data_IF_158390474508
#
_entry.id   IF_158390474508
#
_cell.length_a   1.000
_cell.length_b   1.000
_cell.length_c   1.000
_cell.angle_alpha   90.00
_cell.angle_beta   90.00
_cell.angle_gamma   90.00
#
_symmetry.space_group_name_H-M   'P 1'
#
loop_
_entity.id
_entity.type
_entity.pdbx_description
1 polymer ?
#
# COMPACT_ATOMS: atom_id res chain seq x y z
N UNK A 1 -7.22 -20.95 -11.18
CA UNK A 1 -6.28 -20.63 -12.30
C UNK A 1 -6.08 -19.20 -13.36
N UNK A 2 -5.25 -18.39 -13.24
CA UNK A 2 -4.88 -17.39 -13.00
C UNK A 2 -4.60 -16.87 -14.51
N UNK A 3 -5.95 -16.47 -15.33
CA UNK A 3 -6.02 -16.65 -16.40
C UNK A 3 -5.70 -14.99 -17.17
N UNK A 4 -5.35 -14.12 -16.74
CA UNK A 4 -4.76 -12.68 -16.92
C UNK A 4 -3.65 -11.82 -16.06
N UNK A 5 -2.36 -11.43 -16.69
CA UNK A 5 -1.86 -10.33 -15.53
C UNK A 5 -1.32 -9.48 -16.23
N UNK A 6 -2.28 -8.05 -15.86
CA UNK A 6 -2.21 -7.33 -16.58
C UNK A 6 -1.36 -6.10 -15.92
N UNK A 7 0.27 -5.39 -16.78
CA UNK A 7 1.80 -5.18 -16.25
C UNK A 7 1.66 -3.78 -16.19
N UNK A 8 2.12 -3.08 -14.98
CA UNK A 8 3.10 -2.16 -14.52
C UNK A 8 2.96 -0.48 -14.47
N UNK A 9 2.18 0.26 -13.84
CA UNK A 9 2.28 1.75 -14.03
C UNK A 9 2.99 1.82 -12.95
N UNK A 10 3.69 3.21 -13.20
CA UNK A 10 4.51 3.61 -11.95
C UNK A 10 4.47 5.18 -11.64
N UNK A 11 3.61 5.18 -10.68
CA UNK A 11 3.25 6.51 -10.22
C UNK A 11 4.10 6.94 -8.84
N UNK A 12 4.19 8.44 -9.22
CA UNK A 12 5.49 8.84 -8.13
C UNK A 12 4.85 9.82 -8.17
N UNK A 13 4.95 10.36 -6.28
CA UNK A 13 5.97 10.35 -5.64
C UNK A 13 7.31 9.35 -5.14
N UNK A 14 6.50 8.11 -4.51
CA UNK A 14 6.89 6.94 -3.82
C UNK A 14 6.49 5.88 -4.84
N UNK A 15 7.37 5.36 -5.29
CA UNK A 15 8.02 4.61 -6.15
C UNK A 15 6.36 3.23 -6.05
N UNK A 16 5.18 2.97 -6.13
CA UNK A 16 4.25 2.33 -6.09
C UNK A 16 4.00 1.47 -7.57
N UNK A 17 4.32 0.18 -7.11
CA UNK A 17 3.93 -0.92 -8.39
C UNK A 17 2.97 -1.69 -8.07
N UNK A 18 1.85 -1.80 -8.80
CA UNK A 18 0.68 -2.77 -8.72
C UNK A 18 0.56 -3.79 -9.78
N UNK A 19 -0.19 -4.55 -9.72
CA UNK A 19 -0.74 -5.86 -10.54
C UNK A 19 -1.84 -6.24 -10.30
N UNK A 20 -2.51 -6.41 -11.24
CA UNK A 20 -3.58 -7.26 -11.17
C UNK A 20 -3.72 -8.48 -12.12
N UNK A 21 -4.71 -9.46 -11.77
CA UNK A 21 -4.78 -10.85 -12.20
C UNK A 21 -6.41 -11.16 -11.70
N UNK A 22 -6.71 -12.08 -12.49
CA UNK A 22 -8.43 -12.47 -12.15
C UNK A 22 -7.92 -13.96 -11.44
N UNK A 23 -9.23 -14.07 -10.72
CA UNK A 23 -8.58 -15.53 -10.18
C UNK A 23 -10.25 -15.92 -10.08
N UNK A 24 -10.86 -17.14 -10.38
CA UNK A 24 -12.64 -17.64 -10.87
C UNK A 24 -13.12 -16.20 -11.50
N UNK A 25 -13.94 -15.81 -10.93
CA UNK A 25 -14.71 -14.26 -11.08
C UNK A 25 -14.66 -13.31 -10.20
N UNK A 26 -13.35 -13.11 -9.43
CA UNK A 26 -12.81 -11.82 -9.17
C UNK A 26 -11.73 -11.27 -9.25
N UNK A 27 -11.17 -10.23 -9.70
CA UNK A 27 -9.97 -9.33 -9.71
C UNK A 27 -9.46 -9.23 -8.60
N UNK A 28 -8.37 -9.53 -8.47
CA UNK A 28 -6.95 -9.51 -7.14
C UNK A 28 -6.10 -8.41 -7.87
N UNK A 29 -6.16 -7.18 -6.66
CA UNK A 29 -4.76 -6.57 -7.05
C UNK A 29 -3.57 -6.49 -5.91
N UNK A 30 -2.54 -6.49 -6.34
CA UNK A 30 -1.42 -6.12 -5.35
C UNK A 30 -1.15 -4.75 -5.79
N UNK A 31 -0.63 -4.15 -4.69
CA UNK A 31 -0.18 -2.80 -4.52
C UNK A 31 1.20 -2.80 -3.56
N UNK A 32 2.52 -2.12 -4.15
CA UNK A 32 3.42 -2.50 -3.43
C UNK A 32 4.54 -0.93 -3.20
N UNK A 33 5.12 -0.95 -2.67
CA UNK A 33 5.93 -0.09 -2.58
C UNK A 33 7.71 -0.61 -2.05
N UNK A 34 7.99 -1.80 -2.88
CA UNK A 34 9.27 -2.64 -2.43
C UNK A 34 9.29 -3.05 -1.20
N UNK A 35 8.79 -2.27 0.05
CA UNK A 35 9.20 -2.42 1.51
C UNK A 35 7.79 -2.99 2.08
N UNK A 36 6.49 -2.86 1.18
CA UNK A 36 5.29 -3.94 1.90
C UNK A 36 4.31 -3.81 0.62
N UNK A 37 3.70 -5.36 0.18
CA UNK A 37 3.19 -4.76 -0.60
C UNK A 37 1.79 -5.45 0.08
N UNK A 38 0.74 -5.44 -0.11
CA UNK A 38 -0.70 -5.25 0.03
C UNK A 38 -1.56 -5.63 -0.99
N UNK A 39 -2.56 -6.87 -0.80
CA UNK A 39 -3.37 -7.52 -1.84
C UNK A 39 -5.23 -6.76 -1.64
N UNK A 40 -5.87 -6.83 -2.61
CA UNK A 40 -7.30 -6.54 -2.02
C UNK A 40 -8.42 -7.06 -3.20
N UNK A 41 -9.44 -7.45 -3.40
CA UNK A 41 -10.27 -7.65 -4.41
C UNK A 41 -10.81 -6.67 -5.06
N UNK A 42 -11.85 -6.95 -6.09
CA UNK A 42 -12.65 -6.17 -6.60
C UNK A 42 -13.59 -6.79 -7.89
N UNK A 43 -14.83 -6.52 -7.80
CA UNK A 43 -15.78 -6.56 -9.19
C UNK A 43 -15.20 -6.60 -10.63
N UNK A 44 -14.18 -5.40 -10.38
CA UNK A 44 -13.62 -4.65 -11.47
C UNK A 44 -12.33 -4.73 -11.73
N UNK A 45 -11.44 -4.47 -12.39
CA UNK A 45 -9.81 -4.47 -12.75
C UNK A 45 -9.48 -2.81 -11.11
N UNK A 46 -10.22 -1.92 -11.55
CA UNK A 46 -10.70 -0.77 -11.16
C UNK A 46 -10.22 -0.56 -9.85
N UNK A 47 -11.70 -1.20 -9.39
CA UNK A 47 -12.16 -1.59 -8.14
C UNK A 47 -10.81 -2.18 -7.38
N UNK A 48 -10.60 -3.21 -7.87
CA UNK A 48 -9.72 -3.88 -7.15
C UNK A 48 -8.14 -3.51 -6.82
N UNK A 49 -7.55 -2.07 -7.88
CA UNK A 49 -6.61 -1.38 -7.99
C UNK A 49 -6.94 -0.34 -6.78
N UNK A 50 -8.03 0.07 -6.81
CA UNK A 50 -8.14 1.84 -6.11
C UNK A 50 -8.17 0.41 -4.46
N UNK A 51 -8.98 -0.51 -4.06
CA UNK A 51 -8.98 -0.79 -2.69
C UNK A 51 -7.60 -1.22 -2.39
N UNK A 52 -6.75 -2.26 -3.33
CA UNK A 52 -5.15 -1.96 -3.07
C UNK A 52 -4.09 -1.12 -2.31
N UNK A 53 -4.44 0.13 -3.08
CA UNK A 53 -3.31 1.36 -3.13
C UNK A 53 -4.49 1.87 -1.80
N UNK A 54 -5.16 2.34 -1.59
CA UNK A 54 -5.68 2.82 -0.18
C UNK A 54 -5.60 1.55 0.93
N UNK A 55 -5.49 0.45 0.97
CA UNK A 55 -5.01 -1.11 2.17
C UNK A 55 -3.13 0.15 2.09
N UNK A 56 -2.93 0.16 0.97
CA UNK A 56 -1.21 0.52 0.87
C UNK A 56 -0.91 1.86 1.99
N UNK A 57 -1.82 2.76 1.47
CA UNK A 57 -2.23 4.24 2.21
C UNK A 57 -2.18 4.00 3.62
N UNK A 58 -3.44 3.25 3.87
CA UNK A 58 -3.69 2.90 5.06
C UNK A 58 -2.67 2.19 6.23
N UNK A 59 -2.11 1.24 5.65
CA UNK A 59 -0.44 0.27 5.96
C UNK A 59 0.24 1.30 6.41
N UNK A 60 0.68 2.18 5.76
CA UNK A 60 2.06 2.92 5.92
C UNK A 60 1.77 4.46 6.75
N UNK A 61 0.64 4.79 6.71
CA UNK A 61 -0.36 5.56 8.15
C UNK A 61 -0.07 5.51 9.14
N UNK A 62 -0.35 3.79 8.98
CA UNK A 62 -0.20 2.76 10.95
C UNK A 62 0.91 2.84 11.21
N UNK A 63 2.06 2.30 9.93
CA UNK A 63 3.41 2.05 10.44
C UNK A 63 3.94 3.80 11.09
N UNK A 64 3.89 4.65 10.66
CA UNK A 64 4.31 5.89 10.79
C UNK A 64 3.70 6.47 12.22
N UNK A 65 2.57 6.23 12.50
CA UNK A 65 1.97 6.51 13.80
C UNK A 65 2.56 6.10 14.75
N UNK A 66 2.73 4.66 14.32
CA UNK A 66 3.65 3.54 15.64
C UNK A 66 4.88 4.19 15.95
N UNK A 67 5.54 4.38 14.84
CA UNK A 67 7.16 4.63 14.82
C UNK A 67 7.06 5.78 15.74
N UNK A 68 6.71 6.92 15.31
CA UNK A 68 5.98 8.05 16.01
C UNK A 68 5.79 7.66 17.31
N UNK A 69 4.80 7.04 17.38
CA UNK A 69 4.70 6.68 19.65
C UNK A 69 6.05 5.88 20.00
N UNK A 70 6.35 5.49 19.60
CA UNK A 70 7.84 4.68 19.74
C UNK A 70 8.71 5.20 19.88
N UNK A 71 9.12 6.57 19.51
CA UNK A 71 9.74 7.48 19.69
C UNK A 71 9.63 8.47 20.60
N UNK A 72 8.30 8.54 21.07
CA UNK A 72 7.59 9.18 22.36
C UNK A 72 7.46 8.70 23.65
N UNK A 73 7.93 6.95 23.23
CA UNK A 73 8.11 5.99 24.64
C UNK A 73 9.12 5.76 25.06
N UNK A 74 10.73 6.25 24.33
CA UNK A 74 11.86 5.96 24.72
C UNK A 74 12.64 6.84 25.10
N UNK A 75 12.28 8.15 24.43
CA UNK A 75 13.02 9.37 25.23
C UNK A 75 11.35 10.41 25.93
N UNK A 76 11.91 10.21 27.41
CA UNK A 76 11.63 11.76 27.63
C UNK A 76 12.20 12.63 27.44
N UNK A 77 11.41 13.97 26.78
CA UNK A 77 12.50 14.69 25.78
C UNK A 77 12.85 14.63 24.61
N UNK A 78 12.31 14.94 23.64
CA UNK A 78 13.17 16.13 23.24
C UNK A 78 12.50 16.47 21.22
N UNK A 79 11.63 17.86 21.58
CA UNK A 79 11.49 18.61 20.03
C UNK A 79 11.78 18.33 19.07
N UNK A 80 10.65 18.79 18.48
CA UNK A 80 10.65 19.29 16.35
C UNK A 80 11.29 20.48 16.72
N UNK A 81 12.19 20.99 16.00
CA UNK A 81 12.80 22.08 15.53
C UNK A 81 11.76 22.13 14.03
N UNK A 82 10.82 22.66 14.01
CA UNK A 82 10.62 23.09 12.07
C UNK A 82 11.65 24.51 11.82
N UNK A 83 12.03 23.68 10.70
CA UNK A 83 12.87 25.01 9.62
C UNK A 83 12.03 26.06 9.00
#
# INVERSE_FOLDING_TARGET
MVKKMWNWFWYRPEKVSYRIWIDDDRYIASASNEALTVYNYGSTPDMAKEAALFQLQQTLKKKEKRERKFITRGNGYVLYRVK
#
